data_IF_003447076409
#
_entry.id   IF_003447076409
#
_cell.length_a   1.000
_cell.length_b   1.000
_cell.length_c   1.000
_cell.angle_alpha   90.00
_cell.angle_beta   90.00
_cell.angle_gamma   90.00
#
_symmetry.space_group_name_H-M   'P 1'
#
loop_
_entity.id
_entity.type
_entity.pdbx_description
1 polymer ?
#
# COMPACT_ATOMS: atom_id res chain seq x y z
N UNK A 1 -13.20 8.93 -35.95
CA UNK A 1 -12.86 10.75 -34.95
C UNK A 1 -12.75 11.36 -35.77
N UNK A 2 -13.81 12.18 -35.72
CA UNK A 2 -13.18 13.29 -36.79
C UNK A 2 -12.90 14.51 -35.70
N UNK A 3 -11.45 14.96 -35.98
CA UNK A 3 -10.51 15.88 -35.80
C UNK A 3 -11.40 17.10 -35.99
N UNK A 4 -12.05 18.29 -35.83
CA UNK A 4 -12.50 19.62 -35.94
C UNK A 4 -11.44 21.11 -35.27
N UNK A 5 -12.60 21.73 -35.02
CA UNK A 5 -12.69 23.00 -34.08
C UNK A 5 -10.67 24.07 -34.62
N UNK A 6 -10.49 24.53 -33.86
CA UNK A 6 -9.28 25.42 -33.86
C UNK A 6 -8.05 24.69 -33.53
N UNK A 7 -6.65 25.49 -33.85
CA UNK A 7 -5.73 24.87 -33.11
C UNK A 7 -5.50 25.75 -31.18
N UNK A 8 -6.09 26.21 -31.16
CA UNK A 8 -6.32 26.53 -29.82
C UNK A 8 -7.28 26.07 -28.92
N UNK A 9 -8.25 25.33 -29.94
CA UNK A 9 -9.17 24.87 -29.18
C UNK A 9 -10.24 23.77 -30.24
N UNK A 10 -9.00 22.41 -30.31
CA UNK A 10 -9.59 21.24 -31.09
C UNK A 10 -10.31 20.29 -30.87
N UNK A 11 -11.73 20.61 -31.57
CA UNK A 11 -12.53 19.72 -31.02
C UNK A 11 -12.48 17.85 -31.80
N UNK A 12 -12.78 17.20 -30.88
CA UNK A 12 -12.39 15.59 -31.25
C UNK A 12 -13.90 15.17 -30.75
N UNK A 13 -14.71 14.57 -32.21
CA UNK A 13 -15.86 14.33 -31.89
C UNK A 13 -16.18 12.71 -32.66
N UNK A 14 -16.81 11.69 -32.16
CA UNK A 14 -16.96 10.28 -32.64
C UNK A 14 -16.34 9.21 -31.90
N UNK A 15 -16.35 7.83 -32.43
CA UNK A 15 -15.62 6.81 -31.29
C UNK A 15 -14.14 6.46 -31.43
N UNK A 16 -13.41 6.67 -30.65
CA UNK A 16 -12.20 5.25 -30.88
C UNK A 16 -12.34 4.08 -29.86
N UNK A 17 -11.80 3.05 -30.75
CA UNK A 17 -12.40 1.79 -30.31
C UNK A 17 -10.47 1.11 -30.20
N UNK A 18 -10.23 0.55 -29.26
CA UNK A 18 -8.81 -0.44 -29.15
C UNK A 18 -9.45 -2.15 -28.78
N UNK A 19 -9.03 -2.69 -29.22
CA UNK A 19 -8.99 -4.15 -28.87
C UNK A 19 -8.26 -4.97 -29.13
N UNK A 20 -8.18 -6.19 -28.09
CA UNK A 20 -6.81 -6.91 -28.00
C UNK A 20 -5.85 -6.90 -28.07
N UNK A 21 -5.54 -5.30 -26.90
CA UNK A 21 -4.20 -4.58 -26.94
C UNK A 21 -3.65 -5.25 -25.48
N UNK A 22 -2.06 -4.94 -25.47
CA UNK A 22 -1.52 -5.38 -24.56
C UNK A 22 -0.46 -4.64 -23.80
N UNK A 23 -0.39 -3.79 -22.62
CA UNK A 23 0.39 -2.99 -21.92
C UNK A 23 1.12 -3.49 -20.55
N UNK A 24 2.40 -3.24 -20.73
CA UNK A 24 3.06 -3.48 -19.14
C UNK A 24 3.68 -2.28 -18.64
N UNK A 25 3.53 -1.96 -17.16
CA UNK A 25 3.71 -0.95 -16.22
C UNK A 25 4.80 -1.57 -15.52
N UNK A 26 6.38 -1.65 -15.87
CA UNK A 26 7.32 -2.24 -15.45
C UNK A 26 7.39 -2.00 -13.53
N UNK A 27 7.09 -0.41 -13.24
CA UNK A 27 7.68 -0.78 -11.25
C UNK A 27 7.10 -1.25 -10.78
N UNK A 28 5.87 -1.95 -11.18
CA UNK A 28 4.73 -2.85 -10.61
C UNK A 28 5.10 -4.35 -11.06
N UNK A 29 5.58 -4.80 -12.08
CA UNK A 29 5.61 -5.54 -13.10
C UNK A 29 4.35 -6.29 -13.81
N UNK A 30 3.70 -4.86 -13.29
CA UNK A 30 2.05 -5.60 -14.19
C UNK A 30 2.09 -5.19 -15.56
N UNK A 31 1.45 -6.35 -15.94
CA UNK A 31 1.02 -6.67 -16.98
C UNK A 31 -0.30 -6.80 -17.81
N UNK A 32 -0.89 -6.36 -18.42
CA UNK A 32 -2.56 -6.34 -18.57
C UNK A 32 -2.72 -6.73 -20.06
N UNK A 33 -3.20 -7.64 -20.28
CA UNK A 33 -4.01 -8.82 -21.69
C UNK A 33 -5.31 -8.03 -21.94
N UNK A 34 -5.70 -8.57 -23.10
CA UNK A 34 -6.79 -8.48 -23.66
C UNK A 34 -7.36 -7.04 -23.00
N UNK A 35 -6.89 -6.09 -23.44
CA UNK A 35 -7.45 -4.45 -23.35
C UNK A 35 -8.15 -4.49 -24.65
N UNK A 36 -9.24 -4.03 -23.99
CA UNK A 36 -10.62 -3.45 -24.77
C UNK A 36 -11.11 -2.13 -24.22
N UNK A 37 -10.87 -0.82 -24.89
CA UNK A 37 -11.27 -0.20 -24.75
C UNK A 37 -11.94 1.38 -25.64
N UNK A 38 -13.31 1.46 -25.32
CA UNK A 38 -14.00 2.09 -25.83
C UNK A 38 -14.10 3.53 -25.95
N UNK A 39 -14.04 4.49 -26.32
CA UNK A 39 -14.01 5.80 -26.30
C UNK A 39 -15.05 6.84 -27.04
N UNK A 40 -16.32 7.35 -26.34
CA UNK A 40 -17.12 8.09 -27.23
C UNK A 40 -16.91 9.95 -26.66
N UNK A 41 -16.54 10.77 -27.62
CA UNK A 41 -16.10 11.59 -27.71
C UNK A 41 -17.81 12.74 -28.21
N UNK A 42 -17.89 13.48 -27.70
CA UNK A 42 -19.41 14.45 -27.91
C UNK A 42 -18.75 15.91 -28.41
N UNK A 43 -19.60 16.49 -29.05
CA UNK A 43 -19.55 18.03 -28.86
C UNK A 43 -18.76 18.91 -28.22
N UNK A 44 -19.51 18.52 -26.49
CA UNK A 44 -18.87 19.94 -25.71
C UNK A 44 -17.94 19.44 -24.96
N UNK A 45 -16.69 18.02 -25.46
CA UNK A 45 -15.76 17.82 -25.24
C UNK A 45 -15.83 16.82 -23.73
N UNK A 46 -16.93 16.02 -23.75
CA UNK A 46 -16.84 15.06 -23.27
C UNK A 46 -16.35 13.68 -23.66
N UNK A 47 -15.86 13.16 -22.88
CA UNK A 47 -15.30 11.62 -23.00
C UNK A 47 -15.83 10.85 -22.22
N UNK A 48 -16.73 9.83 -22.73
CA UNK A 48 -17.44 8.90 -22.05
C UNK A 48 -16.35 7.63 -22.46
N UNK A 49 -15.56 6.67 -21.59
CA UNK A 49 -14.75 5.39 -21.89
C UNK A 49 -14.88 4.26 -20.82
N UNK A 50 -15.21 3.30 -21.85
CA UNK A 50 -15.14 2.05 -20.81
C UNK A 50 -15.02 0.83 -21.32
N UNK A 51 -13.67 0.15 -20.53
CA UNK A 51 -12.64 -1.00 -20.99
C UNK A 51 -12.79 -1.73 -19.97
N UNK A 52 -12.40 -2.94 -20.57
CA UNK A 52 -12.52 -4.15 -19.84
C UNK A 52 -10.63 -4.61 -20.37
N UNK A 53 -10.01 -5.77 -18.77
CA UNK A 53 -8.96 -5.89 -19.23
C UNK A 53 -8.37 -6.73 -18.42
N UNK A 54 -8.01 -7.80 -18.85
CA UNK A 54 -7.25 -9.03 -17.30
C UNK A 54 -5.92 -8.45 -16.91
N UNK A 55 -5.71 -9.04 -15.99
CA UNK A 55 -4.32 -8.68 -14.97
C UNK A 55 -3.71 -10.05 -14.41
N UNK A 56 -2.81 -10.92 -14.53
CA UNK A 56 -2.54 -12.22 -14.28
C UNK A 56 -4.21 -13.00 -14.95
N UNK A 57 -4.78 -13.35 -14.03
CA UNK A 57 -5.62 -14.53 -13.87
C UNK A 57 -7.23 -13.57 -13.55
N UNK A 58 -7.04 -12.50 -13.10
CA UNK A 58 -8.02 -11.86 -12.86
C UNK A 58 -8.59 -10.75 -14.05
N UNK A 59 -9.76 -10.17 -14.10
CA UNK A 59 -10.54 -9.22 -15.10
C UNK A 59 -10.80 -8.00 -14.39
N UNK A 60 -10.90 -7.17 -14.89
CA UNK A 60 -11.06 -5.46 -14.61
C UNK A 60 -11.93 -4.71 -16.22
N UNK A 61 -12.57 -3.80 -15.45
CA UNK A 61 -13.70 -2.74 -15.81
C UNK A 61 -13.01 -1.37 -15.74
N UNK A 62 -12.98 -0.86 -16.43
CA UNK A 62 -12.55 0.79 -16.67
C UNK A 62 -13.77 1.22 -16.72
N UNK A 63 -14.69 2.54 -16.51
CA UNK A 63 -15.47 3.70 -17.02
C UNK A 63 -14.74 4.77 -16.02
N UNK A 64 -14.80 5.47 -17.14
CA UNK A 64 -14.30 7.27 -16.66
C UNK A 64 -15.12 7.54 -18.00
N UNK A 65 -15.75 9.27 -17.00
CA UNK A 65 -16.67 10.38 -17.51
C UNK A 65 -15.68 11.12 -17.46
N UNK A 66 -15.44 12.31 -18.58
CA UNK A 66 -14.85 13.23 -18.22
C UNK A 66 -16.08 14.38 -18.64
N UNK A 67 -15.76 15.88 -17.52
CA UNK A 67 -17.09 16.90 -17.86
C UNK A 67 -15.85 17.86 -18.33
N UNK A 68 -16.46 18.48 -19.47
CA UNK A 68 -15.55 19.65 -20.03
C UNK A 68 -16.48 21.40 -19.53
N UNK A 69 -15.76 21.82 -19.33
CA UNK A 69 -16.57 23.55 -19.02
C UNK A 69 -15.71 24.61 -19.62
N UNK A 70 -16.24 25.00 -20.38
CA UNK A 70 -15.33 26.14 -21.49
C UNK A 70 -13.89 25.77 -22.08
N UNK A 71 -14.34 24.29 -22.88
CA UNK A 71 -12.95 23.72 -23.22
C UNK A 71 -11.69 23.04 -22.41
N UNK A 72 -12.06 23.21 -21.04
CA UNK A 72 -11.13 22.85 -20.40
C UNK A 72 -11.23 21.47 -19.44
N UNK A 73 -10.92 20.42 -19.37
CA UNK A 73 -11.34 19.76 -18.07
C UNK A 73 -11.80 20.17 -16.61
N UNK A 74 -13.35 20.10 -16.42
CA UNK A 74 -13.89 20.34 -15.35
C UNK A 74 -13.69 19.13 -14.49
N UNK A 75 -13.88 17.98 -14.42
CA UNK A 75 -13.75 17.10 -13.97
C UNK A 75 -13.47 15.64 -14.47
N UNK A 76 -13.26 14.62 -13.90
CA UNK A 76 -13.00 13.63 -13.98
C UNK A 76 -13.31 12.29 -12.94
N UNK A 77 -14.73 11.42 -13.85
CA UNK A 77 -14.51 10.52 -12.92
C UNK A 77 -14.28 9.06 -13.52
N UNK A 78 -13.62 8.44 -12.59
CA UNK A 78 -12.96 6.99 -12.69
C UNK A 78 -13.59 5.64 -11.59
N UNK A 79 -14.13 4.98 -12.27
CA UNK A 79 -14.79 3.49 -11.89
C UNK A 79 -13.61 2.42 -12.20
N UNK A 80 -13.21 1.50 -11.46
CA UNK A 80 -12.36 0.75 -11.45
C UNK A 80 -12.99 -0.72 -10.58
N UNK A 81 -13.40 -1.44 -11.43
CA UNK A 81 -13.95 -2.75 -10.98
C UNK A 81 -12.81 -4.22 -11.02
N UNK A 82 -12.58 -5.16 -10.54
CA UNK A 82 -12.43 -6.10 -10.77
C UNK A 82 -11.85 -7.23 -9.30
N UNK A 83 -11.94 -8.35 -10.11
CA UNK A 83 -11.44 -9.39 -8.99
C UNK A 83 -10.18 -10.23 -9.70
N UNK A 84 -9.05 -11.25 -8.77
CA UNK A 84 -8.37 -11.61 -8.88
C UNK A 84 -7.32 -10.60 -9.70
N UNK A 85 -7.51 -9.71 -9.50
CA UNK A 85 -6.26 -8.68 -10.29
C UNK A 85 -4.93 -8.76 -9.84
N UNK A 86 -4.05 -9.36 -10.81
CA UNK A 86 -2.50 -9.18 -10.44
C UNK A 86 -2.39 -7.85 -10.50
N UNK A 87 -2.30 -7.34 -9.11
CA UNK A 87 -1.61 -5.68 -9.15
C UNK A 87 0.21 -5.16 -8.85
N UNK A 88 0.41 -6.67 -7.98
CA UNK A 88 2.17 -6.12 -8.55
C UNK A 88 2.68 -7.58 -8.82
N UNK A 89 3.36 -7.71 -9.56
CA UNK A 89 4.21 -8.98 -10.04
C UNK A 89 5.91 -9.15 -10.24
N UNK A 90 6.46 -8.37 -9.08
CA UNK A 90 7.88 -8.07 -9.20
C UNK A 90 8.34 -9.74 -8.56
N UNK A 91 10.04 -9.96 -8.50
CA UNK A 91 10.29 -11.27 -7.62
C UNK A 91 10.25 -11.08 -6.42
N UNK A 92 10.58 -9.92 -5.67
CA UNK A 92 10.50 -9.62 -4.35
C UNK A 92 8.76 -9.63 -3.62
N UNK A 93 8.11 -9.22 -4.37
CA UNK A 93 6.89 -8.43 -4.01
C UNK A 93 5.70 -8.95 -4.93
N UNK A 94 4.84 -10.25 -4.89
CA UNK A 94 3.59 -10.23 -5.27
C UNK A 94 2.48 -9.94 -4.62
N UNK A 95 1.15 -9.31 -5.04
CA UNK A 95 -0.46 -9.25 -4.85
C UNK A 95 -1.54 -9.34 -5.85
N UNK A 96 -2.23 -9.77 -5.45
CA UNK A 96 -3.65 -9.87 -6.15
C UNK A 96 -4.49 -9.34 -5.48
N UNK A 97 -5.44 -8.51 -5.99
CA UNK A 97 -6.39 -7.67 -5.74
C UNK A 97 -8.00 -7.84 -5.56
N UNK A 98 -9.20 -7.44 -5.33
CA UNK A 98 -10.08 -7.27 -5.85
C UNK A 98 -10.43 -6.01 -5.70
N UNK A 99 -10.97 -4.78 -6.54
CA UNK A 99 -11.47 -4.03 -6.04
C UNK A 99 -12.88 -3.12 -6.99
N UNK A 100 -13.17 -2.33 -6.36
CA UNK A 100 -14.35 -1.61 -6.39
C UNK A 100 -14.13 -0.20 -5.79
N UNK A 101 -13.23 0.75 -7.08
CA UNK A 101 -12.87 2.06 -6.61
C UNK A 101 -14.08 3.15 -7.63
N UNK A 102 -14.15 4.22 -6.95
CA UNK A 102 -14.42 5.21 -7.39
C UNK A 102 -13.61 6.39 -7.26
N UNK A 103 -12.89 7.48 -8.23
CA UNK A 103 -11.96 8.50 -7.98
C UNK A 103 -12.86 9.27 -8.97
N UNK A 104 -12.98 10.30 -8.08
CA UNK A 104 -13.21 11.58 -8.51
C UNK A 104 -12.24 12.87 -8.11
N UNK A 105 -12.09 13.90 -9.90
CA UNK A 105 -10.98 14.57 -9.86
C UNK A 105 -11.70 16.15 -9.81
N UNK A 106 -11.41 17.17 -9.34
CA UNK A 106 -12.19 17.88 -9.55
C UNK A 106 -11.29 19.42 -9.23
N UNK A 107 -10.94 19.87 -10.04
CA UNK A 107 -10.56 21.94 -9.50
C UNK A 107 -9.64 21.16 -8.37
N UNK A 108 -8.40 20.22 -8.31
CA UNK A 108 -7.28 19.79 -7.27
C UNK A 108 -7.37 19.18 -6.31
N UNK A 109 -9.11 18.76 -6.23
CA UNK A 109 -9.57 18.10 -5.08
C UNK A 109 -9.68 16.33 -5.97
N UNK A 110 -9.09 15.50 -5.39
CA UNK A 110 -9.15 14.33 -5.59
C UNK A 110 -10.12 13.34 -4.54
N UNK A 111 -11.59 12.55 -4.78
CA UNK A 111 -12.31 12.19 -3.73
C UNK A 111 -11.45 10.54 -4.28
N UNK A 112 -11.53 9.95 -3.13
CA UNK A 112 -11.24 8.51 -3.25
C UNK A 112 -12.12 7.21 -2.26
N UNK A 113 -13.15 6.69 -3.57
CA UNK A 113 -14.16 5.95 -2.38
C UNK A 113 -13.99 4.65 -3.34
N UNK A 114 -14.00 3.88 -1.77
CA UNK A 114 -14.33 2.18 -2.16
C UNK A 114 -13.59 0.98 -1.48
N UNK A 115 -13.54 -0.22 -2.25
CA UNK A 115 -12.74 -0.96 -1.44
C UNK A 115 -11.74 -1.88 -2.22
N UNK A 116 -11.16 -2.06 -1.30
CA UNK A 116 -9.66 -3.13 -1.97
C UNK A 116 -9.46 -4.68 -1.15
N UNK A 117 -9.73 -5.35 -1.27
CA UNK A 117 -9.49 -6.48 -0.85
C UNK A 117 -7.98 -7.23 -1.30
N UNK A 118 -7.29 -7.86 -0.43
CA UNK A 118 -5.62 -8.51 -0.88
C UNK A 118 -6.18 -9.50 -0.49
N UNK A 119 -6.80 -10.39 -1.66
CA UNK A 119 -6.63 -12.23 -0.68
C UNK A 119 -5.76 -12.71 -0.54
N UNK A 120 -4.82 -12.60 -1.75
CA UNK A 120 -3.26 -12.84 -1.70
C UNK A 120 -1.97 -11.91 -2.02
N UNK A 121 -0.91 -11.55 -0.74
CA UNK A 121 0.04 -11.22 -1.36
C UNK A 121 1.73 -11.87 -0.42
N UNK A 122 2.22 -11.97 -1.32
CA UNK A 122 3.59 -11.82 -0.70
C UNK A 122 4.91 -10.91 -0.84
N UNK A 123 5.40 -10.79 0.48
CA UNK A 123 6.44 -9.57 0.12
C UNK A 123 7.70 -10.33 0.57
N UNK A 124 8.46 -10.31 -0.04
CA UNK A 124 10.30 -10.76 0.50
C UNK A 124 11.15 -10.06 0.06
N UNK A 125 11.15 -8.71 0.45
CA UNK A 125 12.38 -7.36 0.38
C UNK A 125 13.88 -8.07 0.33
N UNK A 126 14.66 -8.67 -0.68
CA UNK A 126 15.62 -8.69 -0.57
C UNK A 126 16.66 -7.69 -0.53
N UNK A 127 16.87 -7.62 0.55
CA UNK A 127 18.46 -6.57 0.79
C UNK A 127 17.84 -5.17 1.68
N UNK A 128 16.94 -4.55 2.81
CA UNK A 128 16.61 -3.94 2.90
C UNK A 128 18.09 -3.10 3.74
N UNK A 129 19.39 -4.13 3.95
CA UNK A 129 20.27 -3.64 4.55
C UNK A 129 21.70 -2.89 3.31
N UNK A 130 21.57 -3.14 2.58
CA UNK A 130 22.42 -2.28 1.38
C UNK A 130 22.10 -1.64 0.25
N UNK A 131 21.48 -0.44 0.62
CA UNK A 131 20.79 0.63 -0.45
C UNK A 131 20.81 1.69 0.20
N UNK A 132 21.80 2.50 0.95
CA UNK A 132 22.23 3.27 1.52
C UNK A 132 23.49 3.65 0.90
N UNK A 133 23.29 3.73 -0.89
CA UNK A 133 24.61 3.88 -2.08
C UNK A 133 24.89 5.48 -0.99
N UNK A 134 25.98 5.64 -0.23
CA UNK A 134 26.63 6.91 0.14
C UNK A 134 26.63 7.49 -1.00
N UNK A 135 26.03 8.95 -1.54
CA UNK A 135 26.29 9.52 -2.72
C UNK A 135 27.93 9.83 -2.51
N UNK A 136 28.88 9.11 -3.19
CA UNK A 136 29.81 9.31 -3.57
C UNK A 136 30.36 10.83 -3.51
N UNK A 137 31.68 11.51 -2.64
CA UNK A 137 31.53 12.54 -2.43
C UNK A 137 32.11 13.31 -3.74
N UNK A 138 32.51 12.33 -4.73
CA UNK A 138 33.18 13.04 -6.22
C UNK A 138 32.26 13.02 -6.80
N UNK A 139 31.29 12.98 -7.11
CA UNK A 139 29.89 13.25 -7.98
C UNK A 139 29.22 14.55 -7.99
N UNK A 140 30.50 15.36 -8.58
CA UNK A 140 29.79 16.86 -8.65
C UNK A 140 28.33 16.94 -10.10
N UNK A 141 27.32 16.69 -9.00
CA UNK A 141 26.50 17.30 -10.47
C UNK A 141 26.28 18.51 -10.89
N UNK A 142 26.82 18.52 -12.29
CA UNK A 142 26.65 20.09 -13.05
C UNK A 142 25.73 20.08 -13.13
N UNK A 143 25.10 20.74 -12.58
CA UNK A 143 23.60 21.28 -12.90
C UNK A 143 23.61 22.28 -14.20
N UNK A 144 23.78 22.31 -15.46
CA UNK A 144 24.12 22.88 -16.28
C UNK A 144 23.03 24.27 -16.05
N UNK A 145 23.10 25.26 -15.26
CA UNK A 145 22.69 26.57 -15.14
C UNK A 145 22.62 27.18 -16.32
N UNK A 146 21.28 26.64 -17.26
CA UNK A 146 20.67 28.09 -18.55
C UNK A 146 20.55 28.85 -17.58
N UNK A 147 20.90 30.55 -17.77
CA UNK A 147 20.75 31.64 -17.29
C UNK A 147 19.27 31.90 -16.76
N UNK A 148 19.25 32.59 -15.53
CA UNK A 148 17.87 32.82 -14.60
C UNK A 148 17.42 33.65 -15.26
N UNK A 149 16.18 33.05 -16.17
CA UNK A 149 15.41 34.01 -16.43
C UNK A 149 14.38 33.71 -15.26
N UNK A 150 14.33 34.69 -14.80
CA UNK A 150 13.82 34.90 -13.45
C UNK A 150 11.96 34.24 -13.07
N UNK A 151 11.60 33.29 -13.74
CA UNK A 151 10.78 32.14 -13.46
C UNK A 151 10.68 31.82 -11.85
N UNK A 152 9.93 31.91 -10.99
CA UNK A 152 9.40 31.48 -9.87
C UNK A 152 8.75 30.46 -10.49
N UNK A 153 9.56 29.11 -10.08
CA UNK A 153 8.77 28.27 -9.70
C UNK A 153 7.83 28.15 -8.67
N UNK A 154 6.37 28.78 -9.17
CA UNK A 154 5.00 28.32 -8.15
C UNK A 154 5.48 26.98 -8.15
N UNK A 155 5.89 25.99 -6.77
CA UNK A 155 5.59 25.01 -6.33
C UNK A 155 4.12 24.69 -6.65
N UNK A 156 3.78 23.89 -7.44
CA UNK A 156 2.44 22.84 -7.64
C UNK A 156 1.35 23.19 -6.71
N UNK A 157 0.58 23.94 -6.31
CA UNK A 157 -0.14 24.03 -5.35
C UNK A 157 -0.88 22.29 -4.87
N UNK A 158 -0.57 21.67 -3.77
CA UNK A 158 -0.78 20.25 -3.31
C UNK A 158 -2.24 20.20 -3.80
N UNK A 159 -2.25 18.75 -4.27
CA UNK A 159 -4.00 18.21 -4.62
C UNK A 159 -4.51 18.01 -3.23
N UNK A 160 -5.54 18.28 -2.85
CA UNK A 160 -6.39 17.67 -1.42
C UNK A 160 -6.89 16.54 -1.73
N UNK A 161 -6.76 15.48 -0.95
CA UNK A 161 -7.19 14.33 -0.90
C UNK A 161 -8.43 13.88 -0.15
N UNK A 162 -9.64 13.79 -0.23
CA UNK A 162 -10.72 13.04 0.37
C UNK A 162 -11.29 11.69 0.56
N UNK A 163 -12.08 11.22 1.10
CA UNK A 163 -12.76 9.70 0.81
C UNK A 163 -12.28 9.02 1.98
N UNK A 164 -12.86 7.85 1.72
CA UNK A 164 -12.97 6.62 2.53
C UNK A 164 -12.52 5.03 1.84
N UNK A 165 -11.72 4.62 2.08
CA UNK A 165 -11.13 3.30 1.35
C UNK A 165 -11.09 1.91 2.39
N UNK A 166 -11.86 1.23 2.06
CA UNK A 166 -12.15 0.18 3.11
C UNK A 166 -10.74 -0.67 2.26
N UNK A 167 -9.73 -1.07 3.25
CA UNK A 167 -8.77 -2.47 2.83
C UNK A 167 -8.65 -3.54 3.87
N UNK A 168 -9.01 -4.36 2.68
CA UNK A 168 -8.83 -6.03 3.34
C UNK A 168 -7.47 -6.47 3.23
N UNK A 169 -7.46 -7.19 4.16
CA UNK A 169 -6.30 -8.71 3.95
C UNK A 169 -6.97 -9.74 4.44
N UNK A 170 -6.79 -10.24 3.25
CA UNK A 170 -7.12 -11.82 3.64
C UNK A 170 -5.79 -12.98 4.30
N UNK A 171 -6.42 -14.00 4.51
CA UNK A 171 -5.72 -15.44 5.08
C UNK A 171 -4.07 -15.79 4.46
N UNK A 172 -4.15 -15.26 2.87
CA UNK A 172 -2.76 -15.47 2.48
C UNK A 172 -1.64 -13.96 2.07
N UNK A 173 -1.95 -13.18 2.81
CA UNK A 173 -1.12 -12.60 2.65
C UNK A 173 0.29 -12.70 4.25
N UNK A 174 1.11 -12.53 3.35
CA UNK A 174 2.70 -12.97 3.54
C UNK A 174 3.66 -11.64 3.81
N UNK A 175 4.52 -11.53 4.48
CA UNK A 175 5.18 -11.03 4.92
C UNK A 175 6.73 -12.21 5.30
N UNK A 176 7.65 -11.82 4.68
CA UNK A 176 9.05 -12.72 4.80
C UNK A 176 10.09 -11.58 4.68
N UNK A 177 10.86 -11.59 5.99
CA UNK A 177 11.95 -11.04 6.11
C UNK A 177 13.46 -12.10 6.97
N UNK A 178 14.19 -11.73 6.63
CA UNK A 178 15.12 -12.61 7.20
C UNK A 178 15.15 -13.18 8.73
N UNK A 179 14.51 -12.63 9.60
CA UNK A 179 14.35 -13.08 10.80
C UNK A 179 13.07 -12.79 11.19
N UNK A 180 11.51 -13.03 10.37
CA UNK A 180 10.90 -12.84 10.66
C UNK A 180 9.61 -13.24 9.56
N UNK A 181 8.67 -14.28 9.70
CA UNK A 181 7.97 -14.50 9.03
C UNK A 181 6.32 -14.44 9.14
N UNK A 182 5.50 -13.69 8.95
CA UNK A 182 3.82 -13.16 9.07
C UNK A 182 3.00 -13.06 7.98
N UNK A 183 2.19 -14.08 8.66
CA UNK A 183 0.86 -13.55 7.81
C UNK A 183 -0.18 -12.50 8.31
N UNK A 184 -0.57 -11.26 7.81
CA UNK A 184 -1.67 -10.42 8.30
C UNK A 184 -2.81 -10.46 7.77
N UNK A 185 -3.85 -10.58 8.50
CA UNK A 185 -5.44 -10.20 7.61
C UNK A 185 -6.17 -9.85 8.48
N UNK A 186 -7.22 -8.84 8.18
CA UNK A 186 -7.95 -8.14 8.64
C UNK A 186 -8.90 -7.12 7.94
N UNK A 187 -8.65 -6.03 8.30
CA UNK A 187 -9.79 -4.75 7.45
C UNK A 187 -9.55 -3.90 8.75
N UNK A 188 -9.46 -2.84 7.77
CA UNK A 188 -9.32 -1.48 8.31
C UNK A 188 -9.91 -0.26 7.32
N UNK A 189 -10.44 1.01 7.57
CA UNK A 189 -10.92 1.99 7.03
C UNK A 189 -10.27 3.13 7.13
N UNK A 190 -9.89 3.78 6.24
CA UNK A 190 -8.89 5.00 5.48
C UNK A 190 -9.99 5.61 5.49
N UNK A 191 -10.06 7.11 5.80
CA UNK A 191 -10.40 8.28 5.74
C UNK A 191 -9.46 9.54 5.46
N UNK A 192 -9.59 10.14 4.17
CA UNK A 192 -9.02 11.43 4.00
C UNK A 192 -9.64 12.69 3.94
N UNK A 193 -9.52 13.63 4.72
CA UNK A 193 -10.16 14.77 5.16
C UNK A 193 -9.23 16.04 4.38
N UNK A 194 -8.36 15.85 3.20
CA UNK A 194 -8.20 17.13 2.84
C UNK A 194 -6.44 17.19 2.92
N UNK A 195 -5.82 16.64 4.28
CA UNK A 195 -4.47 15.74 4.43
C UNK A 195 -4.28 14.68 3.06
N UNK A 196 -2.86 14.77 2.74
CA UNK A 196 -2.49 13.08 2.00
C UNK A 196 -1.83 12.18 2.97
N UNK A 197 -2.21 12.06 4.45
CA UNK A 197 -2.07 11.21 5.06
C UNK A 197 -3.64 10.49 5.82
N UNK A 198 -4.03 9.81 5.65
CA UNK A 198 -5.18 9.33 6.13
C UNK A 198 -5.54 8.90 7.18
N UNK A 199 -6.58 9.12 7.96
CA UNK A 199 -6.91 8.36 9.76
C UNK A 199 -7.79 7.37 9.08
N UNK A 200 -6.93 6.16 9.66
CA UNK A 200 -7.53 4.46 10.12
C UNK A 200 -8.18 4.14 10.81
N UNK A 201 -8.93 3.49 10.72
CA UNK A 201 -10.08 3.13 11.75
C UNK A 201 -10.05 0.88 11.48
N UNK A 202 -9.76 0.74 12.32
CA UNK A 202 -9.81 -1.13 12.19
C UNK A 202 -8.62 -1.61 12.84
N UNK A 203 -8.19 -2.85 12.41
CA UNK A 203 -7.22 -3.60 12.77
C UNK A 203 -6.75 -4.95 11.95
N UNK A 204 -5.64 -5.11 11.92
CA UNK A 204 -5.05 -6.23 11.34
C UNK A 204 -4.29 -7.24 12.12
N UNK A 205 -4.61 -8.45 12.41
CA UNK A 205 -4.06 -9.55 12.99
C UNK A 205 -2.83 -9.97 12.32
N UNK A 206 -1.64 -9.99 13.23
CA UNK A 206 -0.65 -11.17 12.75
C UNK A 206 -0.35 -12.03 13.58
N UNK A 207 -0.34 -13.18 12.71
CA UNK A 207 0.57 -14.57 13.21
C UNK A 207 1.91 -14.84 12.94
N UNK A 208 2.62 -15.61 13.44
CA UNK A 208 3.63 -15.95 12.29
C UNK A 208 5.49 -16.36 13.68
N UNK A 209 6.45 -16.35 12.71
CA UNK A 209 7.13 -16.25 13.74
C UNK A 209 8.61 -15.24 13.84
N UNK A 210 9.31 -14.63 14.83
CA UNK A 210 10.26 -13.67 15.00
C UNK A 210 11.72 -14.19 15.11
N UNK A 211 12.46 -13.96 14.50
CA UNK A 211 14.08 -14.22 15.25
C UNK A 211 14.85 -13.50 16.18
N UNK A 212 14.59 -13.46 17.20
CA UNK A 212 15.49 -12.95 18.14
C UNK A 212 15.98 -13.14 19.54
N UNK A 213 17.06 -12.85 20.34
CA UNK A 213 18.34 -13.45 21.02
C UNK A 213 18.52 -14.64 20.66
N UNK A 214 18.66 -14.82 19.51
CA UNK A 214 19.62 -16.29 18.74
C UNK A 214 18.26 -16.92 18.89
N UNK A 215 17.09 -16.87 19.06
CA UNK A 215 15.61 -17.76 19.07
C UNK A 215 14.95 -17.50 18.76
N UNK A 216 13.90 -18.68 18.25
CA UNK A 216 12.66 -18.60 17.47
C UNK A 216 11.89 -18.39 18.39
N UNK A 217 10.52 -17.27 17.92
CA UNK A 217 9.78 -16.90 19.35
C UNK A 217 8.46 -16.77 17.80
N UNK A 218 7.18 -17.44 18.71
CA UNK A 218 5.76 -18.02 17.78
C UNK A 218 5.01 -16.12 18.42
N UNK A 219 4.63 -15.17 17.12
CA UNK A 219 3.61 -14.79 17.32
C UNK A 219 2.38 -14.77 17.55
N UNK A 220 1.99 -15.30 18.84
CA UNK A 220 1.02 -15.78 19.37
C UNK A 220 -0.26 -15.00 19.40
N UNK A 221 -0.03 -13.78 19.54
CA UNK A 221 -1.18 -12.82 19.64
C UNK A 221 -0.26 -11.18 18.88
N UNK A 222 -1.26 -10.99 17.77
CA UNK A 222 -0.41 -10.11 17.15
C UNK A 222 -1.44 -9.02 16.47
N UNK A 223 -1.45 -7.61 16.59
CA UNK A 223 -2.43 -6.86 16.22
C UNK A 223 -1.32 -5.49 16.21
N UNK A 224 -2.19 -5.04 14.78
CA UNK A 224 -2.07 -3.41 14.18
C UNK A 224 -3.14 -3.14 14.29
N UNK A 225 -3.21 -1.84 15.41
CA UNK A 225 -4.89 -0.95 15.63
C UNK A 225 -4.77 0.43 14.99
N UNK A 226 -5.51 0.57 14.23
CA UNK A 226 -6.27 2.04 13.95
C UNK A 226 -7.02 2.71 14.53
N UNK A 227 -7.16 3.14 15.86
CA UNK A 227 -8.15 3.75 16.92
C UNK A 227 -8.08 5.28 16.26
N UNK A 228 -8.64 5.38 15.08
CA UNK A 228 -8.98 6.86 14.39
C UNK A 228 -7.20 7.08 14.58
N UNK A 229 -6.75 7.25 14.17
CA UNK A 229 -4.83 7.49 14.34
C UNK A 229 -4.31 7.33 13.09
N UNK A 230 -3.40 8.07 12.35
CA UNK A 230 -2.39 8.30 11.38
C UNK A 230 -3.01 7.31 11.12
N UNK A 231 -2.43 6.50 9.40
CA UNK A 231 -1.96 5.61 9.14
C UNK A 231 -0.67 5.14 8.98
N UNK A 232 0.23 6.46 9.68
CA UNK A 232 1.65 5.96 9.57
C UNK A 232 2.35 6.12 11.08
N UNK A 233 1.27 6.23 12.01
CA UNK A 233 1.44 5.55 13.55
C UNK A 233 0.26 5.06 14.12
N UNK A 234 0.36 3.75 13.50
CA UNK A 234 -0.96 2.60 14.53
C UNK A 234 -0.35 2.13 15.70
N UNK A 235 -1.62 1.73 16.43
CA UNK A 235 -1.06 1.12 17.49
C UNK A 235 -0.36 -0.05 17.42
N UNK A 236 0.58 -0.72 17.81
CA UNK A 236 0.95 -1.91 17.58
C UNK A 236 0.98 -3.20 19.24
N UNK A 237 0.34 -4.14 19.00
CA UNK A 237 -0.29 -5.17 20.46
C UNK A 237 0.39 -6.46 19.86
N UNK A 238 1.95 -6.88 20.22
CA UNK A 238 2.13 -7.71 19.44
C UNK A 238 3.14 -8.66 20.55
N UNK A 239 2.33 -10.12 20.80
CA UNK A 239 2.96 -10.75 22.02
C UNK A 239 3.66 -11.92 21.02
N UNK A 240 4.99 -12.58 21.59
CA UNK A 240 5.56 -13.07 20.94
C UNK A 240 6.59 -13.71 21.68
N UNK A 241 6.07 -15.30 21.69
CA UNK A 241 6.96 -16.56 22.76
C UNK A 241 7.26 -17.40 22.37
N UNK A 242 8.18 -18.16 23.19
CA UNK A 242 8.92 -19.54 23.22
C UNK A 242 8.53 -20.67 24.50
N UNK A 243 8.39 -21.59 24.21
CA UNK A 243 8.55 -22.77 25.42
C UNK A 243 9.58 -22.74 26.30
N UNK A 244 10.03 -22.67 27.22
CA UNK A 244 11.04 -22.81 28.14
C UNK A 244 10.55 -24.77 28.85
N UNK A 245 11.80 -25.08 28.22
CA UNK A 245 11.88 -26.87 28.33
C UNK A 245 12.98 -27.04 30.10
N UNK A 246 12.41 -27.61 30.95
CA UNK A 246 13.24 -28.36 31.66
C UNK A 246 13.37 -27.20 32.92
N UNK A 247 12.18 -26.17 33.11
CA UNK A 247 12.19 -24.93 33.82
C UNK A 247 10.51 -25.46 35.06
N UNK A 248 11.11 -26.09 36.01
CA UNK A 248 9.45 -26.16 37.06
C UNK A 248 8.52 -24.93 36.97
N UNK A 249 9.24 -23.93 36.80
CA UNK A 249 8.83 -22.53 37.51
C UNK A 249 8.04 -22.06 36.30
N UNK A 250 8.53 -21.70 35.19
CA UNK A 250 8.41 -20.87 34.03
C UNK A 250 8.40 -22.17 32.61
N UNK A 251 7.31 -21.59 32.29
CA UNK A 251 6.69 -22.29 31.01
C UNK A 251 6.97 -21.97 30.17
N UNK A 252 6.91 -20.50 30.00
CA UNK A 252 6.96 -19.78 28.38
C UNK A 252 7.87 -18.01 28.71
N UNK A 253 8.64 -17.84 28.27
CA UNK A 253 9.01 -16.41 27.98
C UNK A 253 8.77 -15.60 26.28
N UNK A 254 9.01 -14.59 26.63
CA UNK A 254 8.46 -13.90 25.37
C UNK A 254 8.94 -12.30 25.79
N UNK A 255 8.47 -11.71 24.15
CA UNK A 255 8.48 -10.09 24.17
C UNK A 255 7.41 -9.75 24.05
N UNK A 256 6.58 -8.62 24.52
CA UNK A 256 5.96 -7.82 24.47
C UNK A 256 5.89 -6.24 24.03
N UNK A 257 5.69 -6.31 22.58
CA UNK A 257 5.39 -4.72 21.86
C UNK A 257 4.21 -4.03 21.95
N UNK A 258 4.01 -2.79 22.73
CA UNK A 258 2.71 -1.95 22.75
C UNK A 258 3.25 -0.85 22.82
N UNK A 259 2.21 0.32 22.06
CA UNK A 259 2.22 1.37 21.84
C UNK A 259 2.14 1.53 20.52
N UNK A 260 2.15 3.06 19.86
CA UNK A 260 2.24 3.33 18.85
C UNK A 260 3.76 3.27 18.18
N UNK A 261 3.47 2.85 16.76
CA UNK A 261 5.04 2.27 15.86
C UNK A 261 5.71 3.42 15.94
N UNK A 262 5.51 4.70 16.19
CA UNK A 262 6.69 5.63 16.76
C UNK A 262 7.84 5.67 17.91
N UNK A 263 7.44 5.12 18.68
CA UNK A 263 7.59 4.66 19.86
C UNK A 263 6.85 3.73 20.54
N UNK A 264 7.36 2.46 20.32
CA UNK A 264 6.82 1.11 20.89
C UNK A 264 7.44 0.78 22.12
N UNK A 265 6.82 0.00 23.39
CA UNK A 265 7.38 -0.03 24.70
C UNK A 265 7.70 -1.61 24.01
N UNK A 266 8.70 -1.96 24.70
CA UNK A 266 9.34 -3.32 24.39
C UNK A 266 9.53 -3.96 25.66
N UNK A 267 8.72 -4.99 26.42
CA UNK A 267 9.17 -5.58 27.76
C UNK A 267 9.26 -7.01 27.48
N UNK A 268 10.11 -7.81 28.11
CA UNK A 268 10.74 -9.09 28.27
C UNK A 268 9.09 -9.35 29.50
N UNK A 269 9.02 -10.60 29.26
CA UNK A 269 8.55 -11.44 30.55
C UNK A 269 8.02 -13.09 30.35
N UNK A 270 7.38 -13.43 30.90
CA UNK A 270 7.30 -14.98 31.35
C UNK A 270 6.16 -15.63 31.99
N UNK A 271 5.51 -16.09 31.75
CA UNK A 271 4.99 -17.36 32.30
C UNK A 271 5.12 -18.34 32.74
N UNK A 272 4.42 -18.73 34.46
CA UNK A 272 4.08 -17.28 35.10
C UNK A 272 5.03 -16.47 35.13
N UNK A 273 4.74 -15.46 35.55
CA UNK A 273 5.31 -13.51 35.75
C UNK A 273 6.21 -14.35 36.61
N UNK A 274 7.35 -13.69 36.25
CA UNK A 274 8.33 -12.95 37.11
C UNK A 274 8.96 -12.00 37.04
N UNK A 275 10.75 -11.49 37.16
CA UNK A 275 11.40 -10.63 37.00
C UNK A 275 11.87 -10.75 35.84
N UNK A 276 11.64 -8.94 35.07
CA UNK A 276 11.73 -8.79 33.73
C UNK A 276 13.36 -9.14 33.79
N UNK A 277 14.66 -9.15 34.51
CA UNK A 277 15.84 -9.71 34.32
C UNK A 277 16.05 -11.40 33.88
N UNK A 278 15.45 -12.11 35.28
CA UNK A 278 14.42 -13.31 34.74
C UNK A 278 14.14 -13.78 33.59
N UNK A 279 13.09 -12.80 33.17
CA UNK A 279 12.60 -13.01 31.35
C UNK A 279 13.48 -13.02 30.52
N UNK A 280 14.39 -12.03 30.86
CA UNK A 280 15.56 -11.59 29.86
C UNK A 280 16.64 -12.84 29.70
N UNK A 281 17.03 -13.35 30.57
CA UNK A 281 17.89 -14.40 31.10
C UNK A 281 17.05 -15.63 30.26
N UNK A 282 15.71 -15.87 30.58
CA UNK A 282 15.62 -17.39 30.18
C UNK A 282 15.16 -17.22 28.57
N UNK A 283 15.22 -16.19 27.93
CA UNK A 283 14.66 -15.28 26.74
C UNK A 283 16.25 -15.39 26.05
N UNK A 284 17.33 -15.31 26.31
CA UNK A 284 18.79 -15.47 25.78
C UNK A 284 19.19 -17.19 25.98
N UNK A 285 19.22 -17.24 27.24
CA UNK A 285 20.20 -18.46 27.30
C UNK A 285 19.00 -19.96 27.31
N UNK A 286 17.66 -19.95 27.82
CA UNK A 286 16.88 -20.62 27.46
C UNK A 286 16.57 -21.58 28.33
N UNK A 287 17.61 -21.55 29.39
CA UNK A 287 17.50 -21.69 30.74
C UNK A 287 17.59 -21.11 32.02
N UNK A 288 17.38 -21.59 33.25
CA UNK A 288 17.78 -20.56 34.38
C UNK A 288 18.95 -21.02 35.02
N UNK A 289 20.04 -19.78 35.31
CA UNK A 289 20.84 -20.17 36.05
C UNK A 289 20.32 -20.22 37.68
N UNK A 290 20.68 -21.14 38.09
CA UNK A 290 20.90 -21.49 39.01
C UNK A 290 21.96 -21.24 40.00
#
# INVERSE_FOLDING_TARGET
VTIGGTLDAPAVLGVAVLEDAAATYFPLGLSLSEVNVRADFDENGHVDLEGSFRAGEGRGEIRTTTRSSNGEVAGIHVGIRGSELAVIDLPDVSAVADADLRLDYRYRRLDINGTLDIPRARVRPVNLATSRVDESEDVVIVSGSLPDAGVTEEKPAAIEIYGNLALGMGNDVRVVLDRASASIAGRAEFEWSGDPVPVGNGRYAINGTVQAFGQVLDISEGAVRFPSVPVTDPLLDIRATREIYGNSQVKRAGVLVQGPLSRPTIEAYTYPMTTEERALTLLVTGNDFN
#
